data_IF_468974684515
#
_entry.id   IF_468974684515
#
_cell.length_a   1.000
_cell.length_b   1.000
_cell.length_c   1.000
_cell.angle_alpha   90.00
_cell.angle_beta   90.00
_cell.angle_gamma   90.00
#
_symmetry.space_group_name_H-M   'P 1'
#
loop_
_entity.id
_entity.type
_entity.pdbx_description
1 polymer ?
#
# COMPACT_ATOMS: atom_id res chain seq x y z
N UNK A 1 -39.64 -7.78 49.63
CA UNK A 1 -40.77 -7.91 48.14
C UNK A 1 -39.70 -7.33 47.17
N UNK A 2 -38.73 -7.45 46.23
CA UNK A 2 -38.38 -7.35 45.24
C UNK A 2 -38.21 -5.81 45.12
N UNK A 3 -37.55 -4.93 44.58
CA UNK A 3 -36.88 -5.10 42.88
C UNK A 3 -35.36 -4.71 42.95
N UNK A 4 -34.78 -5.51 42.02
CA UNK A 4 -33.39 -4.96 42.12
C UNK A 4 -33.44 -4.40 40.68
N UNK A 5 -32.91 -3.42 40.56
CA UNK A 5 -32.57 -2.35 39.36
C UNK A 5 -31.48 -2.84 38.67
N UNK A 6 -32.23 -3.00 37.15
CA UNK A 6 -31.10 -3.97 36.05
C UNK A 6 -30.79 -2.59 35.23
N UNK A 7 -29.46 -2.59 35.50
CA UNK A 7 -28.49 -1.68 34.19
C UNK A 7 -28.95 -2.49 33.10
N UNK A 8 -29.27 -1.38 32.38
CA UNK A 8 -29.20 -1.95 30.45
C UNK A 8 -27.74 -2.33 30.57
N UNK A 9 -27.45 -3.77 30.16
CA UNK A 9 -26.19 -3.58 29.41
C UNK A 9 -26.14 -3.38 27.92
N UNK A 10 -25.75 -1.93 27.81
CA UNK A 10 -25.36 -2.18 26.40
C UNK A 10 -24.73 -3.15 25.72
N UNK A 11 -25.48 -3.88 24.58
CA UNK A 11 -24.37 -4.96 24.22
C UNK A 11 -23.51 -4.12 23.50
N UNK A 12 -22.22 -4.06 23.24
CA UNK A 12 -21.78 -3.15 22.38
C UNK A 12 -21.91 -4.35 20.89
N UNK A 13 -23.01 -3.65 19.92
CA UNK A 13 -23.08 -4.61 18.86
C UNK A 13 -21.82 -4.44 18.02
N UNK A 14 -21.30 -5.60 17.66
CA UNK A 14 -19.77 -5.31 16.96
C UNK A 14 -20.32 -4.90 15.47
N UNK A 15 -19.56 -3.98 15.19
CA UNK A 15 -19.99 -2.50 14.09
C UNK A 15 -19.23 -3.57 12.99
N UNK A 16 -19.30 -4.09 12.47
CA UNK A 16 -19.10 -4.67 10.57
C UNK A 16 -17.88 -4.35 10.34
N UNK A 17 -17.21 -5.70 10.06
CA UNK A 17 -15.49 -5.20 9.65
C UNK A 17 -16.09 -4.51 8.47
N UNK A 18 -15.53 -3.67 7.88
CA UNK A 18 -14.99 -2.89 6.75
C UNK A 18 -14.38 -4.05 5.67
N UNK A 19 -15.08 -4.88 5.06
CA UNK A 19 -13.97 -5.48 4.50
C UNK A 19 -13.04 -5.21 3.73
N UNK A 20 -11.71 -4.62 4.28
CA UNK A 20 -10.60 -4.12 3.63
C UNK A 20 -9.95 -5.14 2.31
N UNK A 21 -10.79 -5.25 1.45
CA UNK A 21 -10.87 -6.27 0.32
C UNK A 21 -9.51 -5.90 -0.51
N UNK A 22 -9.29 -4.85 -0.32
CA UNK A 22 -7.85 -4.52 -1.47
C UNK A 22 -6.73 -3.81 -0.75
N UNK A 23 -5.89 -4.51 -0.42
CA UNK A 23 -4.72 -4.68 0.27
C UNK A 23 -3.08 -4.82 -0.44
N UNK A 24 -2.17 -3.88 0.03
CA UNK A 24 -0.92 -4.19 -0.30
C UNK A 24 0.16 -3.12 0.15
N UNK A 25 1.56 -3.15 -0.49
CA UNK A 25 2.50 -1.47 -0.01
C UNK A 25 3.00 -1.31 -1.14
N UNK A 26 3.59 -0.46 -0.80
CA UNK A 26 5.03 0.45 -1.76
C UNK A 26 6.12 0.62 -0.50
N UNK A 27 7.10 -0.51 -1.22
CA UNK A 27 8.04 -0.80 -0.20
C UNK A 27 9.65 -0.34 -0.50
N UNK A 28 10.05 0.50 0.39
CA UNK A 28 11.69 0.87 -0.12
C UNK A 28 12.33 -0.21 0.74
N UNK A 29 13.28 -0.58 -0.20
CA UNK A 29 14.28 -1.72 0.96
C UNK A 29 16.11 -1.74 0.53
N UNK A 30 17.13 -2.18 1.00
CA UNK A 30 18.28 -1.82 0.87
C UNK A 30 19.28 -1.23 1.52
N UNK A 31 20.26 -1.44 1.66
CA UNK A 31 21.02 -0.21 1.98
C UNK A 31 21.43 0.54 3.59
N UNK A 32 20.53 -0.52 3.92
CA UNK A 32 19.94 -0.28 5.40
C UNK A 32 18.50 0.20 5.86
N UNK A 33 17.69 0.69 4.83
CA UNK A 33 16.50 1.29 5.02
C UNK A 33 15.19 0.13 4.25
N UNK A 34 14.41 -0.17 5.37
CA UNK A 34 13.37 -1.04 5.11
C UNK A 34 12.41 0.13 5.48
N UNK A 35 11.22 0.15 4.51
CA UNK A 35 10.32 1.37 5.04
C UNK A 35 9.19 1.19 4.30
N UNK A 36 8.04 1.12 4.16
CA UNK A 36 6.71 1.19 3.78
C UNK A 36 5.73 1.60 3.86
N UNK A 37 4.86 1.57 2.65
CA UNK A 37 3.95 2.37 2.62
C UNK A 37 2.64 2.00 2.00
N UNK A 38 2.09 1.37 3.45
CA UNK A 38 0.65 0.41 3.10
C UNK A 38 -0.76 1.04 2.53
N UNK A 39 -1.43 -0.04 1.95
CA UNK A 39 -2.85 0.31 1.63
C UNK A 39 -3.94 -0.53 2.28
N UNK A 40 -4.95 -0.63 3.15
CA UNK A 40 -6.17 -1.51 3.22
C UNK A 40 -7.59 -0.95 2.81
N UNK A 41 -8.13 -1.21 2.03
CA UNK A 41 -9.68 -0.48 1.64
C UNK A 41 -10.66 -1.22 1.04
N UNK A 42 -11.46 -0.83 1.23
CA UNK A 42 -13.03 -1.40 0.38
C UNK A 42 -13.09 -1.14 -0.70
N UNK A 43 -12.28 -0.21 -1.56
CA UNK A 43 -12.53 -0.15 -3.56
C UNK A 43 -10.97 -0.29 -3.96
N UNK A 44 -11.18 -1.22 -4.94
CA UNK A 44 -9.62 -0.71 -5.52
C UNK A 44 -8.68 -0.05 -5.28
N UNK A 45 -7.83 0.12 -5.35
CA UNK A 45 -6.75 1.62 -5.56
C UNK A 45 -6.33 2.29 -6.75
N UNK A 46 -6.79 3.26 -6.98
CA UNK A 46 -6.81 4.03 -8.25
C UNK A 46 -5.29 4.12 -8.84
N UNK A 47 -4.72 4.67 -10.15
CA UNK A 47 -3.75 5.07 -10.16
C UNK A 47 -2.71 6.15 -9.39
N UNK A 48 -4.00 7.74 -9.17
CA UNK A 48 -3.25 9.04 -8.23
C UNK A 48 -3.54 8.21 -6.58
N UNK A 49 -3.97 7.74 -6.46
CA UNK A 49 -3.97 6.67 -5.31
C UNK A 49 -2.54 6.10 -5.11
N UNK A 50 -1.99 4.70 -6.14
CA UNK A 50 -1.15 4.77 -6.38
C UNK A 50 0.41 5.35 -6.07
N UNK A 51 0.21 6.79 -6.81
CA UNK A 51 1.19 7.31 -6.99
C UNK A 51 1.15 8.24 -5.92
N UNK A 52 0.21 8.59 -4.51
CA UNK A 52 0.25 8.83 -3.42
C UNK A 52 1.00 8.08 -2.41
N UNK A 53 0.65 6.90 -2.83
CA UNK A 53 1.55 5.69 -2.59
C UNK A 53 2.67 5.44 -2.51
N UNK A 54 3.29 6.02 -3.60
CA UNK A 54 4.93 5.98 -3.81
C UNK A 54 5.30 7.62 -3.19
N UNK A 55 4.96 8.42 -3.03
CA UNK A 55 4.57 10.04 -2.23
C UNK A 55 4.95 9.63 -1.24
N UNK A 56 4.07 9.08 -0.58
CA UNK A 56 4.19 8.87 1.10
C UNK A 56 5.57 7.82 1.10
N UNK A 57 5.70 6.70 0.53
CA UNK A 57 7.30 6.54 0.59
C UNK A 57 8.09 7.08 -0.13
N UNK A 58 7.88 8.27 -0.69
CA UNK A 58 9.42 9.32 -0.86
C UNK A 58 9.37 10.29 0.53
N UNK A 59 8.35 10.88 1.11
CA UNK A 59 8.46 11.35 2.40
C UNK A 59 9.10 10.87 3.41
N UNK A 60 9.35 9.90 3.66
CA UNK A 60 9.75 8.65 4.64
C UNK A 60 11.23 8.71 4.97
N UNK A 61 11.87 8.91 3.17
CA UNK A 61 13.32 8.71 2.90
C UNK A 61 14.06 9.99 3.26
N UNK A 62 15.15 9.81 3.54
CA UNK A 62 16.16 10.89 3.96
C UNK A 62 16.84 11.02 2.31
N UNK A 63 17.48 12.01 2.14
CA UNK A 63 17.74 12.81 0.78
C UNK A 63 18.53 11.85 0.00
N UNK A 64 19.58 11.09 0.88
CA UNK A 64 20.47 9.91 0.65
C UNK A 64 19.70 8.74 0.17
N UNK A 65 18.78 8.48 1.09
CA UNK A 65 18.03 7.12 0.63
C UNK A 65 17.15 7.47 -0.74
N UNK A 66 16.59 8.58 -0.59
CA UNK A 66 15.53 8.94 -1.68
C UNK A 66 17.04 8.97 -3.27
N UNK A 67 17.70 9.54 -3.30
CA UNK A 67 18.67 9.71 -4.62
C UNK A 67 19.55 8.19 -4.48
N UNK A 68 19.56 7.57 -3.99
CA UNK A 68 19.97 5.79 -4.07
C UNK A 68 18.43 5.46 -4.69
N UNK A 69 17.67 5.78 -4.55
CA UNK A 69 16.43 4.82 -5.56
C UNK A 69 15.59 6.15 -6.38
N UNK A 70 16.33 6.79 -6.64
CA UNK A 70 15.63 7.50 -8.11
C UNK A 70 15.29 7.02 -9.10
N UNK A 71 16.01 6.24 -9.53
CA UNK A 71 15.48 5.19 -10.57
C UNK A 71 14.38 3.97 -10.42
N UNK A 72 14.50 3.20 -9.49
CA UNK A 72 13.66 2.71 -9.41
C UNK A 72 11.90 3.47 -8.94
N UNK A 73 11.97 4.81 -8.26
CA UNK A 73 10.64 5.06 -8.03
C UNK A 73 10.34 5.63 -9.54
N UNK A 74 11.10 6.17 -10.27
CA UNK A 74 10.68 6.25 -11.61
C UNK A 74 9.90 5.01 -11.88
N UNK A 75 10.28 4.15 -12.22
CA UNK A 75 9.77 2.36 -12.90
C UNK A 75 8.56 1.99 -11.82
N UNK A 76 8.92 2.44 -10.79
CA UNK A 76 7.66 2.00 -10.27
C UNK A 76 5.75 3.19 -10.34
N UNK A 77 6.62 3.91 -10.65
CA UNK A 77 5.38 4.97 -11.05
C UNK A 77 5.16 4.38 -12.72
N UNK A 78 5.95 4.44 -13.50
CA UNK A 78 5.85 3.73 -15.07
C UNK A 78 4.92 2.44 -15.09
N UNK A 79 5.27 1.59 -13.72
CA UNK A 79 4.76 0.50 -14.04
C UNK A 79 3.19 0.55 -13.93
N UNK A 80 3.06 1.21 -12.49
CA UNK A 80 1.58 2.00 -12.17
C UNK A 80 0.69 2.59 -12.80
N UNK A 81 1.36 3.12 -14.17
CA UNK A 81 0.54 3.96 -14.72
C UNK A 81 0.50 2.68 -16.02
N UNK A 82 1.06 2.24 -16.20
CA UNK A 82 0.79 0.76 -17.32
C UNK A 82 0.34 0.09 -16.87
N UNK A 83 -0.28 -0.40 -15.61
CA UNK A 83 -1.75 -1.54 -14.76
C UNK A 83 -2.67 -0.48 -15.16
N UNK A 84 -2.69 0.96 -14.97
CA UNK A 84 -3.73 1.29 -15.04
C UNK A 84 -4.35 1.75 -16.72
N UNK A 85 -3.61 1.60 -17.27
CA UNK A 85 -4.17 1.84 -18.73
C UNK A 85 -4.74 0.15 -19.12
N UNK A 86 -3.66 -0.58 -18.40
CA UNK A 86 -4.63 -2.24 -18.90
C UNK A 86 -5.55 -2.56 -18.06
N UNK A 87 -5.84 -1.26 -17.34
CA UNK A 87 -7.45 -2.27 -16.21
C UNK A 87 -7.01 -2.19 -14.84
N UNK A 88 -5.93 -1.71 -14.09
CA UNK A 88 -5.60 -2.32 -13.42
C UNK A 88 -4.69 -3.76 -13.10
N UNK A 89 -4.81 -4.40 -11.87
CA UNK A 89 -4.35 -5.76 -11.80
C UNK A 89 -4.48 -6.22 -10.46
N UNK A 90 -4.89 -7.70 -10.60
CA UNK A 90 -5.54 -8.42 -9.45
C UNK A 90 -4.36 -8.77 -8.88
N UNK A 91 -4.38 -8.97 -7.38
CA UNK A 91 -4.07 -9.94 -6.68
C UNK A 91 -4.04 -11.48 -7.09
N UNK A 92 -2.48 -12.18 -6.53
CA UNK A 92 -1.52 -11.84 -6.12
C UNK A 92 -0.29 -11.22 -7.35
N UNK A 93 -0.14 -9.74 -6.63
CA UNK A 93 1.24 -9.67 -7.60
C UNK A 93 2.05 -9.13 -6.50
N UNK A 94 3.32 -9.04 -7.25
CA UNK A 94 4.63 -9.09 -6.47
C UNK A 94 5.94 -8.16 -7.51
N UNK A 95 6.31 -6.84 -7.85
CA UNK A 95 7.13 -6.47 -8.22
C UNK A 95 7.67 -5.72 -7.58
N UNK A 96 9.82 -6.12 -8.29
CA UNK A 96 10.43 -5.45 -7.83
C UNK A 96 11.64 -4.72 -9.03
N UNK A 97 11.60 -3.51 -8.40
CA UNK A 97 12.39 -2.77 -9.10
C UNK A 97 13.35 -2.11 -8.10
N UNK A 98 14.99 -3.09 -8.74
CA UNK A 98 16.24 -2.62 -8.04
C UNK A 98 17.07 -1.71 -8.82
N UNK A 99 17.79 -0.88 -7.81
CA UNK A 99 18.67 0.39 -8.33
C UNK A 99 19.70 -0.65 -9.04
N UNK A 100 20.37 0.32 -10.51
CA UNK A 100 21.02 -0.63 -11.46
C UNK A 100 22.54 -0.24 -10.52
N UNK A 101 23.49 -1.45 -10.38
CA UNK A 101 24.64 -1.03 -9.59
C UNK A 101 24.79 -1.36 -8.05
N UNK A 102 23.72 -1.59 -7.83
CA UNK A 102 23.25 -2.00 -6.39
C UNK A 102 22.99 -3.47 -5.79
N UNK A 103 23.19 -3.73 -4.66
CA UNK A 103 23.12 -5.27 -4.39
C UNK A 103 21.62 -5.56 -4.02
N UNK A 104 21.18 -4.75 -3.26
CA UNK A 104 20.02 -4.98 -2.25
C UNK A 104 18.81 -3.70 -2.72
N UNK A 105 19.29 -2.34 -3.29
CA UNK A 105 19.09 -1.51 -2.93
C UNK A 105 17.47 -1.64 -3.74
N UNK A 106 16.04 -0.85 -3.51
CA UNK A 106 15.32 -1.52 -4.44
C UNK A 106 13.96 -1.12 -3.90
N UNK A 107 13.21 -0.70 -4.75
CA UNK A 107 11.80 -0.27 -4.59
C UNK A 107 10.72 -1.33 -4.87
N UNK A 108 9.53 -2.01 -3.33
CA UNK A 108 9.01 -3.08 -4.00
C UNK A 108 7.31 -2.92 -4.18
N UNK A 109 6.72 -3.26 -5.14
CA UNK A 109 4.56 -3.37 -5.52
C UNK A 109 4.51 -4.58 -4.71
N UNK A 110 4.00 -4.76 -3.71
CA UNK A 110 2.85 -5.96 -3.71
C UNK A 110 1.19 -5.60 -3.28
N UNK A 111 0.51 -6.24 -4.18
CA UNK A 111 -1.00 -6.54 -4.06
C UNK A 111 -1.17 -7.97 -3.63
N UNK A 112 -1.87 -7.63 -2.38
CA UNK A 112 -1.69 -9.18 -1.56
C UNK A 112 -3.37 -9.60 -1.92
N UNK A 113 -4.17 -8.68 -1.79
CA UNK A 113 -5.64 -8.52 -2.24
C UNK A 113 -6.35 -8.17 -3.09
N UNK A 114 -7.51 -8.28 -3.51
CA UNK A 114 -8.07 -7.42 -4.68
C UNK A 114 -7.66 -6.80 -5.95
N UNK A 115 -8.22 -5.95 -6.09
CA UNK A 115 -7.24 -5.34 -7.32
C UNK A 115 -6.77 -3.94 -6.95
N UNK A 116 -5.74 -3.34 -7.74
CA UNK A 116 -4.80 -2.41 -7.41
C UNK A 116 -4.39 -1.50 -8.59
N UNK A 117 -4.29 -0.45 -8.72
CA UNK A 117 -3.86 0.42 -9.57
C UNK A 117 -5.24 0.72 -11.38
N UNK A 118 -6.31 0.76 -10.55
CA UNK A 118 -7.19 1.03 -11.70
C UNK A 118 -7.25 2.21 -12.15
N UNK A 119 -7.84 1.99 -13.37
CA UNK A 119 -7.89 3.79 -14.04
C UNK A 119 -8.59 4.98 -12.94
N UNK A 120 -8.18 6.05 -12.82
CA UNK A 120 -9.00 7.23 -11.97
C UNK A 120 -10.36 7.65 -12.40
#
# INVERSE_FOLDING_TARGET
MREGEQHPTIKRNGTGGSSEAHRGRVQAQGGGTEKSAPWAQEKPLTRNQGFGKVDERQAQLTPRELRDRQEPLEKTREWIERAALAGGVNAPVSKTFKQKGSKDIRVDIEVKAGQAFIPD
#
